data_IF_771305128784
#
_entry.id   IF_771305128784
#
_cell.length_a   1.000
_cell.length_b   1.000
_cell.length_c   1.000
_cell.angle_alpha   90.00
_cell.angle_beta   90.00
_cell.angle_gamma   90.00
#
_symmetry.space_group_name_H-M   'P 1'
#
loop_
_entity.id
_entity.type
_entity.pdbx_description
1 polymer ?
#
# COMPACT_ATOMS: atom_id res chain seq x y z
N UNK A 1 -35.92 -10.05 -34.53
CA UNK A 1 -34.75 -10.15 -34.00
C UNK A 1 -33.66 -10.33 -35.12
N UNK A 2 -32.87 -8.51 -35.10
CA UNK A 2 -31.94 -9.00 -36.41
C UNK A 2 -30.73 -9.52 -35.80
N UNK A 3 -30.15 -10.26 -37.32
CA UNK A 3 -28.62 -11.20 -36.94
C UNK A 3 -27.67 -10.04 -36.26
N UNK A 4 -27.63 -8.97 -36.21
CA UNK A 4 -26.84 -7.87 -36.16
C UNK A 4 -26.88 -7.39 -34.63
N UNK A 5 -28.21 -7.51 -34.26
CA UNK A 5 -28.46 -7.25 -32.65
C UNK A 5 -27.62 -8.76 -31.75
N UNK A 6 -28.21 -10.10 -32.10
CA UNK A 6 -27.58 -11.17 -31.86
C UNK A 6 -25.60 -10.79 -31.61
N UNK A 7 -25.02 -10.36 -32.96
CA UNK A 7 -23.40 -10.11 -32.74
C UNK A 7 -22.83 -8.96 -32.12
N UNK A 8 -23.79 -7.81 -32.31
CA UNK A 8 -23.46 -7.17 -30.94
C UNK A 8 -23.95 -7.00 -29.42
N UNK A 9 -24.66 -8.26 -29.03
CA UNK A 9 -24.57 -8.81 -27.82
C UNK A 9 -23.57 -9.40 -27.52
N UNK A 10 -23.14 -10.56 -28.19
CA UNK A 10 -21.99 -11.25 -28.11
C UNK A 10 -20.96 -10.59 -28.01
N UNK A 11 -20.62 -9.79 -29.07
CA UNK A 11 -19.42 -8.73 -28.44
C UNK A 11 -19.40 -7.81 -27.55
N UNK A 12 -20.42 -7.68 -26.44
CA UNK A 12 -20.60 -6.53 -25.65
C UNK A 12 -20.30 -8.00 -24.45
N UNK A 13 -20.74 -9.08 -24.53
CA UNK A 13 -20.81 -9.53 -23.24
C UNK A 13 -19.11 -10.42 -23.44
N UNK A 14 -18.44 -11.01 -24.21
CA UNK A 14 -17.19 -11.00 -24.45
C UNK A 14 -16.55 -9.47 -24.03
N UNK A 15 -16.84 -8.73 -24.15
CA UNK A 15 -15.73 -7.33 -23.68
C UNK A 15 -15.98 -7.16 -22.29
N UNK A 16 -17.01 -7.61 -21.34
CA UNK A 16 -17.38 -7.32 -20.41
C UNK A 16 -16.18 -8.82 -19.92
N UNK A 17 -16.35 -9.56 -20.21
CA UNK A 17 -15.78 -10.53 -19.95
C UNK A 17 -14.27 -10.94 -19.51
N UNK A 18 -14.02 -9.97 -20.97
CA UNK A 18 -12.39 -10.11 -21.12
C UNK A 18 -11.61 -9.04 -20.09
N UNK A 19 -12.24 -7.71 -19.17
CA UNK A 19 -12.44 -6.91 -18.87
C UNK A 19 -12.48 -7.48 -17.38
N UNK A 20 -13.24 -8.23 -16.71
CA UNK A 20 -13.27 -8.81 -15.70
C UNK A 20 -12.72 -9.83 -15.25
N UNK A 21 -12.08 -10.63 -16.30
CA UNK A 21 -10.53 -11.19 -15.94
C UNK A 21 -9.43 -11.14 -16.31
N UNK A 22 -9.44 -9.57 -16.59
CA UNK A 22 -7.77 -9.00 -16.31
C UNK A 22 -7.83 -8.26 -15.15
N UNK A 23 -8.95 -7.51 -14.81
CA UNK A 23 -8.97 -6.93 -13.33
C UNK A 23 -8.87 -7.83 -12.58
N UNK A 24 -9.57 -9.19 -12.38
CA UNK A 24 -9.12 -10.17 -11.55
C UNK A 24 -7.57 -10.92 -11.52
N UNK A 25 -7.09 -10.66 -12.34
CA UNK A 25 -5.72 -10.92 -13.20
C UNK A 25 -4.73 -10.24 -12.10
N UNK A 26 -5.29 -8.85 -12.47
CA UNK A 26 -4.30 -7.50 -11.80
C UNK A 26 -4.76 -7.61 -10.56
N UNK A 27 -5.39 -8.10 -9.77
CA UNK A 27 -5.61 -7.84 -8.59
C UNK A 27 -4.90 -9.21 -7.53
N UNK A 28 -4.68 -10.02 -8.74
CA UNK A 28 -4.09 -10.81 -7.81
C UNK A 28 -2.33 -10.80 -7.68
N UNK A 29 -1.96 -10.46 -9.27
CA UNK A 29 -0.82 -10.37 -9.55
C UNK A 29 -0.07 -9.08 -8.89
N UNK A 30 -0.63 -8.31 -8.73
CA UNK A 30 0.26 -7.01 -7.65
C UNK A 30 0.48 -7.37 -6.28
N UNK A 31 -0.73 -7.95 -5.37
CA UNK A 31 -0.22 -8.22 -4.15
C UNK A 31 1.15 -9.67 -3.73
N UNK A 32 1.01 -10.32 -5.56
CA UNK A 32 2.27 -11.34 -5.46
C UNK A 32 3.28 -10.42 -6.27
N UNK A 33 3.46 -9.72 -6.75
CA UNK A 33 4.54 -8.88 -6.86
C UNK A 33 5.23 -8.25 -6.04
N UNK A 34 4.40 -7.06 -5.11
CA UNK A 34 4.26 -6.45 -4.14
C UNK A 34 5.68 -7.59 -3.02
N UNK A 35 4.75 -8.73 -2.52
CA UNK A 35 5.26 -10.00 -1.71
C UNK A 35 6.62 -9.89 -2.42
N UNK A 36 6.68 -10.80 -3.73
CA UNK A 36 8.16 -10.96 -4.50
C UNK A 36 9.25 -9.69 -3.90
N UNK A 37 8.81 -8.46 -4.51
CA UNK A 37 9.93 -7.96 -4.03
C UNK A 37 10.44 -7.48 -2.85
N UNK A 38 9.61 -7.80 -1.89
CA UNK A 38 9.13 -7.77 -0.61
C UNK A 38 10.50 -8.81 0.12
N UNK A 39 10.10 -10.02 -0.10
CA UNK A 39 11.31 -11.45 -0.19
C UNK A 39 12.39 -11.19 -0.52
N UNK A 40 12.67 -10.43 -2.30
CA UNK A 40 13.67 -10.99 -3.23
C UNK A 40 14.51 -9.69 -2.67
N UNK A 41 14.03 -8.33 -2.43
CA UNK A 41 15.31 -7.62 -1.73
C UNK A 41 16.28 -7.80 -0.90
N UNK A 42 15.85 -8.52 -0.34
CA UNK A 42 17.28 -8.47 1.57
C UNK A 42 18.29 -10.02 0.61
N UNK A 43 17.82 -10.63 -0.56
CA UNK A 43 18.51 -11.66 -0.98
C UNK A 43 19.61 -10.98 -2.52
N UNK A 44 19.03 -9.74 -2.88
CA UNK A 44 20.06 -9.02 -3.90
C UNK A 44 21.34 -8.65 -3.34
N UNK A 45 22.26 -8.98 -3.99
CA UNK A 45 23.82 -8.79 -4.00
C UNK A 45 24.03 -7.81 -4.71
N UNK A 46 25.25 -7.35 -4.59
CA UNK A 46 25.75 -6.44 -5.43
C UNK A 46 25.14 -4.92 -5.84
N UNK A 47 24.20 -4.53 -5.45
CA UNK A 47 23.71 -2.96 -5.75
C UNK A 47 23.89 -2.67 -4.98
N UNK A 48 24.53 -1.23 -5.24
CA UNK A 48 24.21 -0.41 -3.59
C UNK A 48 23.34 0.09 -3.29
N UNK A 49 23.09 0.00 -1.84
CA UNK A 49 22.76 0.75 -0.87
C UNK A 49 21.45 1.11 -1.12
N UNK A 50 21.89 2.51 -1.17
CA UNK A 50 21.04 3.90 -1.68
C UNK A 50 20.28 3.55 -2.76
N UNK A 51 20.55 3.05 -4.17
CA UNK A 51 20.15 2.60 -5.32
C UNK A 51 19.28 1.46 -5.38
N UNK A 52 19.39 0.38 -4.51
CA UNK A 52 18.76 -0.30 -4.12
C UNK A 52 17.72 -0.45 -3.54
N UNK A 53 17.66 0.33 -2.50
CA UNK A 53 16.46 1.35 -1.16
C UNK A 53 15.56 2.21 -2.07
N UNK A 54 15.85 2.97 -3.03
CA UNK A 54 15.17 3.78 -3.38
C UNK A 54 14.24 2.76 -5.00
N UNK A 55 15.14 2.11 -5.60
CA UNK A 55 14.10 0.69 -6.47
C UNK A 55 13.11 0.24 -5.66
N UNK A 56 13.49 -0.11 -4.44
CA UNK A 56 12.32 -1.19 -3.49
C UNK A 56 11.19 -0.30 -3.17
N UNK A 57 11.51 1.31 -2.83
CA UNK A 57 10.61 2.20 -2.43
C UNK A 57 9.71 2.76 -3.20
N UNK A 58 10.39 2.77 -4.30
CA UNK A 58 9.56 3.09 -5.58
C UNK A 58 8.42 2.22 -6.19
N UNK A 59 9.02 0.43 -6.28
CA UNK A 59 8.36 -0.62 -6.56
C UNK A 59 7.08 -0.48 -5.66
N UNK A 60 7.22 -0.84 -4.05
CA UNK A 60 6.82 -0.65 -2.97
C UNK A 60 5.42 0.00 -3.49
N UNK A 61 5.38 1.57 -3.28
CA UNK A 61 4.88 2.65 -3.10
C UNK A 61 4.00 1.94 -4.76
N UNK A 62 4.50 2.21 -5.91
CA UNK A 62 3.43 1.52 -7.08
C UNK A 62 2.73 0.46 -7.09
N UNK A 63 2.80 -0.65 -6.04
CA UNK A 63 2.32 -1.83 -6.08
C UNK A 63 1.05 -1.45 -4.75
N UNK A 64 1.44 -0.98 -3.98
CA UNK A 64 0.42 -0.39 -3.01
C UNK A 64 -0.52 0.59 -3.29
N UNK A 65 -0.14 1.64 -4.24
CA UNK A 65 -1.47 2.44 -5.05
C UNK A 65 -2.20 1.61 -6.25
N UNK A 66 -0.95 0.79 -6.96
CA UNK A 66 -1.75 -0.13 -7.64
C UNK A 66 -2.88 -0.81 -7.19
N UNK A 67 -2.46 -1.86 -6.05
CA UNK A 67 -3.70 -2.09 -5.05
C UNK A 67 -4.95 -1.44 -4.74
N UNK A 68 -4.70 -0.18 -3.99
CA UNK A 68 -5.42 0.58 -3.97
C UNK A 68 -6.10 1.17 -4.94
N UNK A 69 -6.00 1.27 -6.17
CA UNK A 69 -6.46 2.05 -7.27
C UNK A 69 -7.10 0.95 -8.23
N UNK A 70 -6.93 -0.61 -7.81
CA UNK A 70 -7.78 -1.57 -8.10
C UNK A 70 -8.80 -1.82 -7.33
N UNK A 71 -8.37 -1.82 -6.07
CA UNK A 71 -9.32 -1.89 -4.81
C UNK A 71 -10.53 -1.13 -5.02
N UNK A 72 -10.28 0.32 -5.55
CA UNK A 72 -11.47 1.56 -5.73
C UNK A 72 -12.06 1.30 -7.05
N UNK A 73 -12.17 0.47 -7.77
CA UNK A 73 -12.52 -0.08 -8.88
C UNK A 73 -14.03 -1.29 -8.73
N UNK A 74 -13.29 -2.24 -7.51
CA UNK A 74 -14.24 -3.45 -7.41
C UNK A 74 -15.01 -3.12 -6.06
N UNK A 75 -16.72 -3.40 -6.95
CA UNK A 75 -18.07 -3.10 -6.43
C UNK A 75 -18.18 -3.89 -5.30
N UNK A 76 -17.93 -3.61 -4.19
CA UNK A 76 -18.25 -4.28 -3.14
C UNK A 76 -19.24 -3.58 -1.94
N UNK A 77 -20.42 -3.51 -1.28
CA UNK A 77 -21.28 -3.39 -0.47
C UNK A 77 -20.82 -2.61 0.82
N UNK A 78 -21.33 -2.28 1.75
CA UNK A 78 -20.53 -1.42 2.90
C UNK A 78 -20.33 -2.96 3.79
N UNK A 79 -21.04 -3.73 4.25
CA UNK A 79 -20.56 -5.04 4.78
C UNK A 79 -19.79 -5.81 4.32
N UNK A 80 -19.35 -6.28 2.98
CA UNK A 80 -18.18 -6.83 2.41
C UNK A 80 -17.41 -5.62 2.48
N UNK A 81 -17.06 -4.58 2.07
CA UNK A 81 -15.74 -3.66 2.84
C UNK A 81 -15.76 -4.22 4.44
N UNK A 82 -16.42 -4.01 5.49
CA UNK A 82 -16.00 -4.27 6.74
C UNK A 82 -15.47 -5.58 6.74
N UNK A 83 -16.01 -6.96 6.22
CA UNK A 83 -15.51 -7.86 6.52
C UNK A 83 -14.41 -7.92 5.76
N UNK A 84 -13.89 -8.08 5.02
CA UNK A 84 -12.94 -7.71 4.40
C UNK A 84 -11.86 -7.03 4.71
N UNK A 85 -12.25 -5.90 5.27
CA UNK A 85 -11.22 -5.28 6.76
C UNK A 85 -10.66 -6.28 7.87
N UNK A 86 -11.37 -6.65 8.25
CA UNK A 86 -11.74 -7.41 9.82
C UNK A 86 -10.97 -8.99 9.48
N UNK A 87 -11.24 -9.25 8.27
CA UNK A 87 -10.52 -10.69 7.57
C UNK A 87 -8.83 -10.30 7.50
N UNK A 88 -8.86 -9.08 6.58
CA UNK A 88 -7.60 -8.59 6.40
C UNK A 88 -6.76 -8.64 8.02
N UNK A 89 -7.30 -7.84 8.58
CA UNK A 89 -6.76 -7.66 10.03
C UNK A 89 -6.51 -8.84 11.15
N UNK A 90 -7.04 -9.40 11.13
CA UNK A 90 -7.34 -11.09 11.66
C UNK A 90 -6.18 -11.98 10.80
N UNK A 91 -5.62 -12.17 9.98
CA UNK A 91 -4.89 -12.22 8.69
C UNK A 91 -3.44 -11.77 8.97
N UNK A 92 -3.52 -10.34 8.64
CA UNK A 92 -1.94 -10.04 9.53
C UNK A 92 -1.66 -10.20 10.87
N UNK A 93 -2.61 -10.10 11.80
CA UNK A 93 -2.28 -10.74 12.88
C UNK A 93 -1.71 -12.04 13.12
N UNK A 94 -2.40 -13.28 12.61
CA UNK A 94 -2.10 -13.99 12.79
C UNK A 94 -0.71 -14.73 11.90
N UNK A 95 -0.36 -14.16 10.63
CA UNK A 95 0.98 -14.32 9.74
C UNK A 95 1.76 -13.27 10.29
N UNK A 96 1.65 -12.21 11.44
CA UNK A 96 2.52 -11.29 11.87
C UNK A 96 2.97 -12.08 13.15
N UNK A 97 2.29 -12.90 13.79
CA UNK A 97 2.88 -13.78 14.73
C UNK A 97 3.56 -15.09 14.84
N UNK A 98 3.10 -15.76 13.50
CA UNK A 98 4.25 -16.42 12.68
C UNK A 98 5.10 -16.10 12.32
N UNK A 99 5.69 -14.88 12.03
CA UNK A 99 6.67 -13.66 11.55
C UNK A 99 8.07 -13.24 12.77
N UNK A 100 7.10 -13.48 13.71
CA UNK A 100 7.89 -13.16 15.21
C UNK A 100 8.89 -14.52 15.56
N UNK A 101 8.19 -15.70 14.76
CA UNK A 101 9.21 -17.03 14.73
C UNK A 101 10.90 -16.35 13.73
N UNK A 102 11.90 -17.18 14.39
CA UNK A 102 13.38 -17.03 14.17
C UNK A 102 13.53 -17.94 12.87
N UNK A 103 14.84 -17.20 11.46
CA UNK A 103 14.82 -18.18 10.49
C UNK A 103 13.77 -17.73 9.26
N UNK A 104 14.08 -19.20 8.31
CA UNK A 104 13.61 -19.20 6.94
C UNK A 104 11.87 -18.35 7.27
N UNK A 105 10.96 -18.49 8.52
CA UNK A 105 9.93 -18.46 8.75
C UNK A 105 9.56 -17.07 8.33
N UNK A 106 10.20 -16.26 9.19
CA UNK A 106 10.13 -14.58 9.13
C UNK A 106 10.51 -14.07 7.98
N UNK A 107 11.48 -14.48 7.53
CA UNK A 107 11.79 -14.35 5.83
C UNK A 107 10.53 -14.44 5.05
N UNK A 108 9.80 -15.23 4.95
CA UNK A 108 8.95 -15.17 4.29
C UNK A 108 7.49 -15.26 4.75
N UNK A 109 7.30 -15.01 5.96
CA UNK A 109 6.35 -14.33 6.75
C UNK A 109 5.41 -13.02 6.83
N UNK A 110 7.09 -11.96 6.86
CA UNK A 110 7.31 -10.95 6.99
C UNK A 110 5.99 -10.15 6.36
N UNK A 111 6.87 -10.62 4.57
CA UNK A 111 6.44 -9.99 3.46
C UNK A 111 4.93 -9.90 2.94
N UNK A 112 4.72 -11.51 3.51
CA UNK A 112 3.65 -11.69 3.51
C UNK A 112 2.62 -10.51 4.73
N UNK A 113 3.07 -10.40 5.97
CA UNK A 113 1.95 -9.34 6.36
C UNK A 113 2.17 -8.05 6.42
N UNK A 114 2.77 -7.61 5.41
CA UNK A 114 2.96 -6.42 5.16
C UNK A 114 1.60 -6.27 3.74
N UNK A 115 1.79 -7.08 2.64
CA UNK A 115 0.84 -6.92 1.95
C UNK A 115 -0.27 -7.35 2.25
N UNK A 116 -0.63 -8.18 3.03
CA UNK A 116 -2.22 -8.28 3.94
C UNK A 116 -2.63 -6.71 4.63
N UNK A 117 -1.50 -6.41 5.29
CA UNK A 117 -1.73 -4.98 5.84
C UNK A 117 -1.78 -3.54 4.95
N UNK A 118 -0.97 -3.76 3.93
CA UNK A 118 -1.69 -3.02 2.64
C UNK A 118 -3.56 -2.98 2.15
N UNK A 119 -3.54 -4.59 2.03
CA UNK A 119 -4.69 -4.38 1.93
C UNK A 119 -6.40 -4.61 3.28
N UNK A 120 -5.52 -4.32 3.98
CA UNK A 120 -6.26 -3.98 5.55
C UNK A 120 -6.60 -2.15 5.28
N UNK A 121 -5.94 -1.63 4.95
CA UNK A 121 -5.38 0.14 5.17
C UNK A 121 -6.67 0.34 3.33
N UNK A 122 -6.50 -0.15 2.40
CA UNK A 122 -7.06 -0.44 1.29
C UNK A 122 -8.74 -0.54 1.57
N UNK A 123 -8.94 -1.50 2.50
CA UNK A 123 -9.91 -1.23 3.33
C UNK A 123 -10.98 -0.92 4.18
N UNK A 124 -9.78 -0.05 4.62
CA UNK A 124 -10.16 1.12 5.60
C UNK A 124 -10.55 2.38 5.00
N UNK A 125 -9.68 2.80 4.05
CA UNK A 125 -9.83 4.13 3.00
C UNK A 125 -10.75 3.92 2.37
N UNK A 126 -11.26 3.14 1.86
CA UNK A 126 -12.69 2.68 0.86
C UNK A 126 -13.67 3.11 1.52
N UNK A 127 -13.54 2.00 3.57
CA UNK A 127 -15.07 2.64 4.18
C UNK A 127 -14.90 4.17 4.86
N UNK A 128 -13.47 4.73 4.76
CA UNK A 128 -13.75 6.44 5.07
C UNK A 128 -14.32 6.99 3.83
N UNK A 129 -14.10 6.59 2.66
CA UNK A 129 -14.48 7.40 1.43
C UNK A 129 -15.71 7.36 1.23
N UNK A 130 -16.79 6.40 2.16
CA UNK A 130 -18.14 6.48 1.69
C UNK A 130 -18.69 7.51 2.96
N UNK A 131 -18.18 7.98 3.79
CA UNK A 131 -18.53 9.22 4.79
C UNK A 131 -18.25 10.47 3.88
N UNK A 132 -17.51 10.90 2.77
CA UNK A 132 -17.44 11.62 1.95
C UNK A 132 -18.82 11.61 1.10
N UNK A 133 -19.77 12.84 1.09
CA UNK A 133 -21.00 12.69 0.43
C UNK A 133 -20.94 13.65 -0.93
N UNK A 134 -20.01 14.73 -0.92
CA UNK A 134 -19.76 15.49 -1.90
C UNK A 134 -18.69 15.65 -2.26
N UNK A 135 -18.39 15.57 -3.72
CA UNK A 135 -17.20 16.00 -4.36
C UNK A 135 -16.27 16.70 -4.35
N UNK A 136 -16.97 18.33 -3.76
CA UNK A 136 -16.38 19.26 -2.80
C UNK A 136 -15.18 18.80 -1.97
N UNK A 137 -15.81 17.99 -1.13
CA UNK A 137 -15.44 17.90 -0.08
C UNK A 137 -14.03 16.94 0.12
N UNK A 138 -13.58 16.66 -1.32
CA UNK A 138 -12.30 16.24 -1.33
C UNK A 138 -11.36 16.42 -1.23
N UNK A 139 -11.39 18.31 -1.83
CA UNK A 139 -10.11 19.10 -1.38
C UNK A 139 -10.09 19.20 -0.15
N UNK A 140 -10.35 19.74 1.14
CA UNK A 140 -10.80 20.03 2.26
C UNK A 140 -10.43 18.93 2.74
N UNK A 141 -10.59 17.85 2.49
CA UNK A 141 -10.45 16.39 3.28
C UNK A 141 -8.89 16.43 3.54
N UNK A 142 -8.47 16.56 1.90
CA UNK A 142 -6.87 16.60 1.49
C UNK A 142 -6.17 17.67 2.30
N UNK A 143 -6.36 18.80 1.97
CA UNK A 143 -5.75 19.49 2.84
C UNK A 143 -5.49 19.08 4.47
N UNK A 144 -6.94 19.04 5.24
CA UNK A 144 -6.83 18.85 6.58
C UNK A 144 -6.00 17.20 6.80
N UNK A 145 -6.20 16.15 6.39
CA UNK A 145 -5.26 15.04 6.26
C UNK A 145 -3.49 15.58 6.23
N UNK A 146 -3.16 15.83 5.44
CA UNK A 146 -1.84 16.52 4.99
C UNK A 146 -1.38 17.38 6.37
N UNK A 147 -2.42 18.75 6.51
CA UNK A 147 -1.61 19.75 8.02
C UNK A 147 -1.78 18.23 9.23
N UNK A 148 -2.39 17.72 8.85
CA UNK A 148 -2.63 16.77 10.47
C UNK A 148 -1.70 15.70 10.46
N UNK A 149 -0.93 15.57 9.14
CA UNK A 149 0.22 14.76 8.85
C UNK A 149 1.06 15.50 9.42
N UNK A 150 1.43 16.44 9.09
CA UNK A 150 2.68 17.58 9.43
C UNK A 150 2.47 17.51 11.19
N UNK A 151 1.15 18.43 11.29
CA UNK A 151 1.01 18.04 12.85
C UNK A 151 1.80 16.92 13.34
N UNK A 152 0.78 15.71 13.81
CA UNK A 152 0.72 14.64 14.41
C UNK A 152 2.55 14.44 14.31
N UNK A 153 3.18 14.41 13.32
CA UNK A 153 4.51 14.17 12.99
C UNK A 153 5.69 14.60 13.62
N UNK A 154 5.32 16.30 13.37
CA UNK A 154 6.45 17.35 13.92
C UNK A 154 6.29 17.88 15.61
N UNK A 155 4.98 17.79 15.72
CA UNK A 155 4.11 18.53 16.70
C UNK A 155 2.98 17.63 18.17
N UNK A 156 2.50 16.42 17.50
CA UNK A 156 2.03 15.60 17.99
C UNK A 156 2.23 14.91 18.65
N UNK A 157 0.71 13.46 18.79
CA UNK A 157 1.40 12.60 19.25
C UNK A 157 2.00 11.58 18.93
N UNK A 158 1.93 11.41 17.59
CA UNK A 158 2.67 10.51 16.87
C UNK A 158 4.43 10.61 17.49
N UNK A 159 5.36 11.49 17.38
CA UNK A 159 6.55 12.01 18.29
C UNK A 159 6.21 11.71 19.68
N UNK A 160 5.42 11.91 20.25
CA UNK A 160 5.66 11.42 21.75
C UNK A 160 5.63 9.44 22.01
N UNK A 161 4.62 9.56 20.98
CA UNK A 161 4.94 8.04 20.90
C UNK A 161 5.77 7.27 20.39
N UNK A 162 6.52 8.20 19.82
CA UNK A 162 7.84 7.60 19.10
C UNK A 162 8.44 7.39 20.31
N UNK A 163 8.58 8.62 20.97
CA UNK A 163 9.77 8.96 22.40
C UNK A 163 9.43 7.81 23.62
N UNK A 164 8.12 7.46 23.71
CA UNK A 164 7.72 6.73 24.83
C UNK A 164 7.03 4.82 24.54
N UNK A 165 7.00 5.22 23.64
CA UNK A 165 6.70 3.48 22.85
C UNK A 165 6.97 3.16 21.53
N UNK A 166 8.21 3.12 20.85
CA UNK A 166 8.63 3.46 19.84
C UNK A 166 7.94 1.82 19.40
N UNK A 167 7.83 0.53 19.94
CA UNK A 167 7.22 -0.74 19.48
C UNK A 167 6.35 -0.91 19.09
N UNK A 168 4.91 0.07 19.68
CA UNK A 168 3.68 0.33 18.77
C UNK A 168 3.43 0.98 17.60
N UNK A 169 4.51 2.03 17.16
CA UNK A 169 4.78 2.77 15.98
C UNK A 169 5.30 1.62 15.07
N UNK A 170 6.25 0.69 15.47
CA UNK A 170 7.16 -0.41 14.62
C UNK A 170 6.50 -0.95 14.29
N UNK A 171 5.30 -1.37 15.32
CA UNK A 171 4.07 -2.46 14.86
C UNK A 171 3.59 -2.24 13.52
N UNK A 172 2.75 -0.82 13.94
CA UNK A 172 1.75 -0.07 12.72
C UNK A 172 2.64 0.29 11.84
N UNK A 173 3.91 -0.08 11.50
CA UNK A 173 5.07 0.65 10.42
C UNK A 173 4.99 -0.40 9.64
N UNK A 174 5.33 0.01 8.09
CA UNK A 174 5.57 -1.30 7.11
C UNK A 174 7.31 -0.79 6.96
N UNK A 175 8.03 -2.16 7.14
CA UNK A 175 9.31 -1.75 7.22
C UNK A 175 9.84 -2.20 5.80
N UNK A 176 10.50 -1.51 4.89
CA UNK A 176 11.08 -1.80 3.71
C UNK A 176 12.50 -2.08 4.14
N UNK A 177 12.22 -3.64 3.36
CA UNK A 177 13.80 -4.18 3.95
C UNK A 177 14.68 -3.85 3.12
N UNK A 178 15.86 -2.80 3.33
CA UNK A 178 16.88 -2.93 3.08
C UNK A 178 18.26 -4.23 2.16
N UNK A 179 18.41 -3.74 0.82
CA UNK A 179 18.84 -4.83 0.04
C UNK A 179 20.11 -5.50 0.26
N UNK A 180 20.20 -6.68 -0.08
CA UNK A 180 21.14 -7.47 0.70
C UNK A 180 21.49 -7.98 1.90
N UNK A 181 20.52 -6.76 2.83
CA UNK A 181 20.43 -7.34 4.84
C UNK A 181 20.79 -8.74 4.78
N UNK A 182 19.75 -10.05 4.43
CA UNK A 182 20.26 -10.99 4.42
C UNK A 182 21.45 -12.21 4.11
N UNK A 183 22.86 -11.02 3.63
CA UNK A 183 23.80 -11.57 3.52
C UNK A 183 24.80 -10.94 4.36
N UNK A 184 24.58 -9.94 5.30
CA UNK A 184 25.22 -9.78 6.68
C UNK A 184 25.40 -10.78 7.38
N UNK A 185 26.68 -10.93 8.49
CA UNK A 185 27.07 -11.62 9.71
C UNK A 185 26.06 -12.23 10.80
N UNK A 186 25.08 -11.32 10.80
CA UNK A 186 24.01 -11.74 11.47
C UNK A 186 22.61 -12.41 10.66
N UNK A 187 22.90 -12.30 9.21
CA UNK A 187 21.82 -13.48 8.48
C UNK A 187 20.49 -12.61 8.54
N UNK A 188 19.10 -13.47 8.47
CA UNK A 188 17.83 -13.66 8.44
C UNK A 188 17.59 -12.88 10.21
N UNK A 189 18.55 -12.77 11.04
CA UNK A 189 17.82 -11.84 12.71
C UNK A 189 18.36 -10.39 12.32
N UNK A 190 19.07 -10.72 12.04
CA UNK A 190 19.47 -8.95 11.42
C UNK A 190 18.96 -7.86 10.74
N UNK A 191 18.11 -8.70 9.72
CA UNK A 191 17.14 -7.72 8.57
C UNK A 191 17.14 -6.33 8.90
N UNK A 192 18.24 -5.31 8.39
CA UNK A 192 18.13 -3.92 8.32
C UNK A 192 16.79 -3.59 7.48
N UNK A 193 16.14 -2.21 8.24
CA UNK A 193 14.94 -1.78 7.36
C UNK A 193 15.68 -0.17 6.55
N UNK A 194 15.40 -0.38 5.81
CA UNK A 194 15.84 0.85 4.53
C UNK A 194 15.05 2.38 5.22
N UNK A 195 13.40 2.25 5.34
CA UNK A 195 12.18 3.23 5.07
C UNK A 195 11.49 2.52 5.68
N UNK A 196 10.93 3.11 6.30
CA UNK A 196 9.16 2.54 6.85
C UNK A 196 8.35 3.72 6.67
N UNK A 197 7.31 3.01 6.32
CA UNK A 197 5.89 4.20 5.70
C UNK A 197 4.74 3.94 6.57
N UNK A 198 4.23 4.67 6.98
CA UNK A 198 3.17 4.59 7.89
C UNK A 198 1.72 4.24 7.37
N UNK A 199 0.81 3.45 7.85
CA UNK A 199 -0.16 3.42 8.02
C UNK A 199 -1.38 4.12 7.08
N UNK A 200 -1.30 5.66 7.72
CA UNK A 200 -1.81 6.75 7.31
C UNK A 200 -2.11 6.84 5.91
N UNK A 201 -0.45 6.98 5.64
CA UNK A 201 -0.05 7.05 4.01
C UNK A 201 -1.03 6.18 3.00
N UNK A 202 -1.55 5.07 3.15
CA UNK A 202 -1.84 4.20 2.27
C UNK A 202 -3.26 4.18 2.57
N UNK A 203 -3.83 4.40 3.63
CA UNK A 203 -5.07 4.88 3.79
C UNK A 203 -5.77 5.75 3.32
N UNK A 204 -5.07 6.99 3.42
CA UNK A 204 -5.15 8.21 2.87
C UNK A 204 -5.23 8.09 1.30
N UNK A 205 -4.27 7.48 0.93
CA UNK A 205 -4.44 7.09 -0.76
C UNK A 205 -5.38 6.79 -1.24
N UNK A 206 -5.94 5.45 -0.81
CA UNK A 206 -7.03 4.71 -0.96
C UNK A 206 -8.32 5.48 -0.39
N UNK A 207 -8.27 6.24 0.31
CA UNK A 207 -9.43 7.28 0.59
C UNK A 207 -9.53 8.27 -0.60
N UNK A 208 -8.50 8.51 -1.27
CA UNK A 208 -8.74 9.60 -2.37
C UNK A 208 -8.83 9.09 -3.88
N UNK A 209 -8.25 7.73 -3.35
CA UNK A 209 -8.13 7.12 -4.99
C UNK A 209 -9.78 6.47 -4.90
N UNK A 210 -10.08 5.77 -3.71
CA UNK A 210 -11.67 5.37 -3.78
C UNK A 210 -12.62 7.18 -3.91
N UNK A 211 -12.46 7.93 -3.95
CA UNK A 211 -13.01 9.16 -3.69
C UNK A 211 -13.22 9.50 -5.10
N UNK A 212 -11.91 9.52 -5.68
CA UNK A 212 -11.78 9.49 -7.13
C UNK A 212 -12.40 9.00 -8.42
N UNK A 213 -12.03 7.92 -8.09
CA UNK A 213 -13.41 6.96 -8.51
C UNK A 213 -14.81 6.90 -8.33
N UNK A 214 -15.26 7.35 -7.09
CA UNK A 214 -16.69 7.47 -6.84
C UNK A 214 -17.24 8.63 -7.47
N UNK A 215 -16.74 9.72 -7.70
CA UNK A 215 -17.00 11.02 -8.08
C UNK A 215 -16.44 11.37 -9.67
N UNK A 216 -15.89 10.60 -10.26
CA UNK A 216 -16.03 10.35 -11.30
C UNK A 216 -14.97 11.79 -11.91
N UNK A 217 -14.53 11.99 -10.73
CA UNK A 217 -12.60 12.62 -11.34
C UNK A 217 -11.39 12.16 -11.89
N UNK A 218 -10.45 12.66 -12.39
CA UNK A 218 -9.13 12.52 -13.67
C UNK A 218 -8.30 11.54 -12.33
N UNK A 219 -8.91 9.94 -12.29
CA UNK A 219 -8.66 9.03 -11.59
C UNK A 219 -7.47 8.42 -12.23
N UNK A 220 -6.85 8.48 -13.10
CA UNK A 220 -5.34 8.31 -13.72
C UNK A 220 -4.43 9.85 -13.42
N UNK A 221 -5.09 10.92 -13.27
CA UNK A 221 -4.22 12.07 -13.27
C UNK A 221 -4.03 11.80 -11.39
N UNK A 222 -4.81 11.51 -10.37
CA UNK A 222 -4.64 11.15 -9.29
C UNK A 222 -3.81 10.13 -8.74
N UNK A 223 -3.77 9.49 -9.58
CA UNK A 223 -2.76 8.17 -9.45
C UNK A 223 -1.60 8.57 -9.72
N UNK A 224 -1.35 8.94 -10.58
CA UNK A 224 0.13 9.37 -11.52
C UNK A 224 0.42 10.66 -10.38
N UNK A 225 -0.21 11.60 -9.57
CA UNK A 225 0.19 12.73 -8.60
C UNK A 225 0.47 12.03 -7.45
N UNK A 226 -0.50 11.36 -7.14
CA UNK A 226 0.03 10.36 -5.69
C UNK A 226 1.55 9.51 -6.18
N UNK A 227 1.82 8.74 -6.95
CA UNK A 227 3.19 8.19 -7.25
C UNK A 227 4.00 8.84 -6.96
N UNK A 228 3.92 10.51 -7.83
CA UNK A 228 5.27 11.30 -8.00
C UNK A 228 5.26 12.03 -6.52
N UNK A 229 4.77 11.84 -5.75
CA UNK A 229 4.42 12.96 -4.45
C UNK A 229 5.04 11.87 -3.51
N UNK A 230 4.40 10.58 -3.12
CA UNK A 230 5.00 9.61 -2.30
C UNK A 230 5.56 9.42 -2.76
N UNK A 231 5.87 8.07 -3.58
CA UNK A 231 6.65 7.99 -4.29
C UNK A 231 8.20 8.83 -4.22
N UNK A 232 8.52 9.80 -4.83
CA UNK A 232 9.23 10.73 -5.29
C UNK A 232 9.39 11.35 -3.95
N UNK A 233 8.48 11.81 -3.09
CA UNK A 233 8.84 12.00 -1.85
C UNK A 233 9.89 11.23 -1.09
N UNK A 234 9.57 9.95 -0.74
CA UNK A 234 10.49 9.23 0.44
C UNK A 234 11.27 8.91 -0.70
N UNK A 235 11.50 8.83 -1.58
CA UNK A 235 12.60 8.83 -2.94
C UNK A 235 14.08 9.93 -2.71
N UNK A 236 12.80 11.47 -1.88
CA UNK A 236 13.94 11.96 -2.12
C UNK A 236 14.29 12.02 -0.53
N UNK A 237 13.38 11.65 0.42
CA UNK A 237 14.40 11.63 1.89
C UNK A 237 15.56 10.37 2.04
N UNK A 238 15.12 9.52 1.37
CA UNK A 238 16.35 8.88 1.69
C UNK A 238 17.56 9.23 0.60
N UNK A 239 17.44 9.64 -0.31
CA UNK A 239 18.46 10.20 -1.24
C UNK A 239 19.64 11.23 -0.39
N UNK A 240 19.00 12.31 0.80
CA UNK A 240 19.30 12.99 0.96
C UNK A 240 20.01 12.76 2.74
N UNK A 241 21.30 12.27 2.93
CA UNK A 241 21.88 11.73 4.03
C UNK A 241 21.96 13.05 5.04
N UNK A 242 21.07 13.43 6.02
CA UNK A 242 20.85 14.09 6.94
C UNK A 242 19.68 14.95 7.54
N UNK A 243 18.40 14.42 6.56
CA UNK A 243 17.29 14.66 7.16
C UNK A 243 16.87 13.31 8.15
N UNK A 244 16.76 13.94 9.45
CA UNK A 244 16.05 12.51 10.60
C UNK A 244 15.27 11.87 9.89
N UNK A 245 15.04 10.50 10.56
CA UNK A 245 14.76 9.30 9.74
C UNK A 245 13.22 10.08 10.34
N UNK A 246 12.31 9.97 9.28
CA UNK A 246 10.65 9.95 9.71
C UNK A 246 10.20 8.80 9.87
#
# INVERSE_FOLDING_TARGET
MSRDEEERGSARTQAVETTARREAVLLAALPAAMYAVLAVAPLVRGVPPLAGGVAVTVLFTAAALGIAALGARVRLGPPGELLGMVLALGLWWAVGALGAREGTVRLLARPGADVIFVLACVFAGRLLSRIMRERNIMLPIAIVLALTDIFTVFLGPVALVLARAPEVVERFSMKLPEVGSAAGPEGAAGLSHFATMGLGDIIFAALLLAGAARFGLNFRATFWWFLGLVGGGLALVVALPGLPPI
#
